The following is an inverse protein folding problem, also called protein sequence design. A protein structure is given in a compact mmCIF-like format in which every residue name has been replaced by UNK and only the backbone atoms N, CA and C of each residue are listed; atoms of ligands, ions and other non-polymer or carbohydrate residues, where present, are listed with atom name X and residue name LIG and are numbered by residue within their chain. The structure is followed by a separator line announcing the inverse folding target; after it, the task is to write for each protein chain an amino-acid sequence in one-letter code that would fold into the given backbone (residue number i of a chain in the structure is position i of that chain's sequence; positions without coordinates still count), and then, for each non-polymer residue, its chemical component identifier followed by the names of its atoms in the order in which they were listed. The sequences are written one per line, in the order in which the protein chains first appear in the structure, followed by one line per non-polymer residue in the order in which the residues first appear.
data_IF_099789461004
#
_entry.id   IF_099789461004
#
_cell.length_a   1.000
_cell.length_b   1.000
_cell.length_c   1.000
_cell.angle_alpha   90.00
_cell.angle_beta   90.00
_cell.angle_gamma   90.00
#
_symmetry.space_group_name_H-M   'P 1'
#
loop_
_entity.id
_entity.type
_entity.pdbx_description
1 polymer ?
#
# COMPACT_ATOMS: atom_id res chain seq x y z
N UNK A 1 31.84 -7.41 18.40
CA UNK A 1 30.55 -8.66 18.74
C UNK A 1 28.88 -8.87 17.79
N UNK A 2 29.40 -10.03 17.02
CA UNK A 2 28.68 -9.89 16.13
C UNK A 2 26.66 -9.74 16.80
N UNK A 3 26.07 -8.77 15.90
CA UNK A 3 24.80 -8.36 16.47
C UNK A 3 23.57 -9.36 15.78
N UNK A 4 23.59 -10.20 17.01
CA UNK A 4 22.12 -11.02 16.37
C UNK A 4 21.25 -10.46 16.17
N UNK A 5 20.74 -11.03 14.44
CA UNK A 5 19.79 -10.41 14.16
C UNK A 5 18.49 -10.44 14.99
N UNK A 6 17.62 -9.26 14.93
CA UNK A 6 15.90 -9.80 15.59
C UNK A 6 14.90 -10.33 14.50
N UNK A 7 14.04 -11.32 14.48
CA UNK A 7 13.29 -11.95 14.25
C UNK A 7 12.02 -10.64 14.22
N UNK A 8 11.26 -10.25 12.82
CA UNK A 8 10.46 -9.08 12.80
C UNK A 8 9.35 -10.00 12.20
N UNK A 9 8.10 -10.48 13.56
CA UNK A 9 6.73 -10.94 13.81
C UNK A 9 5.48 -10.05 12.99
N UNK A 10 4.79 -10.32 12.81
CA UNK A 10 2.89 -9.52 12.06
C UNK A 10 2.41 -9.36 13.02
N UNK A 11 1.89 -8.99 13.92
CA UNK A 11 1.06 -8.93 15.44
C UNK A 11 -0.29 -8.09 14.83
N UNK A 12 -0.19 -7.54 13.75
CA UNK A 12 -1.31 -6.66 14.18
C UNK A 12 -2.03 -6.21 12.42
N UNK A 13 -3.45 -6.22 11.58
CA UNK A 13 -3.43 -5.51 10.66
C UNK A 13 -4.54 -4.64 10.72
N UNK A 14 -4.73 -3.57 9.52
CA UNK A 14 -5.45 -2.74 9.04
C UNK A 14 -5.55 -2.49 8.01
N UNK A 15 -6.89 -2.03 7.58
CA UNK A 15 -7.25 -2.41 5.77
C UNK A 15 -8.23 -1.10 5.50
N UNK A 16 -8.16 -0.62 4.56
CA UNK A 16 -9.36 0.53 3.88
C UNK A 16 -9.11 0.50 2.78
N UNK A 17 -10.14 0.08 2.11
CA UNK A 17 -9.91 -0.83 0.43
C UNK A 17 -11.32 -0.15 -0.03
N UNK A 18 -11.13 -0.28 -1.21
CA UNK A 18 -12.12 -0.37 -2.09
C UNK A 18 -13.32 -1.48 -1.72
N UNK A 19 -13.24 -2.25 -1.28
CA UNK A 19 -13.98 -3.96 -0.95
C UNK A 19 -14.19 -3.82 0.62
N UNK A 20 -13.66 -2.62 1.39
CA UNK A 20 -13.84 -2.77 3.08
C UNK A 20 -13.16 -1.98 3.21
N UNK A 21 -13.20 -1.48 4.55
CA UNK A 21 -12.94 -0.37 5.14
C UNK A 21 -11.74 -0.65 6.92
N UNK A 22 -12.15 -2.22 6.93
CA UNK A 22 -11.47 -2.61 7.50
C UNK A 22 -11.13 -3.83 7.77
N UNK A 23 -10.34 -4.71 8.37
CA UNK A 23 -9.70 -6.03 7.92
C UNK A 23 -10.68 -6.90 7.75
N UNK A 24 -11.43 -7.50 8.27
CA UNK A 24 -13.00 -8.77 8.26
C UNK A 24 -13.34 -7.90 7.21
N UNK A 25 -14.00 -7.13 6.91
CA UNK A 25 -14.56 -6.53 5.76
C UNK A 25 -13.83 -6.84 4.31
N UNK A 26 -12.45 -6.58 4.50
CA UNK A 26 -11.58 -6.71 3.29
C UNK A 26 -11.16 -8.32 3.00
N UNK A 27 -10.93 -9.09 4.26
CA UNK A 27 -11.23 -10.33 3.89
C UNK A 27 -12.43 -10.98 3.45
N UNK A 28 -13.51 -10.75 3.67
CA UNK A 28 -14.77 -10.85 2.90
C UNK A 28 -15.42 -10.49 1.98
N UNK A 29 -14.46 -9.53 1.36
CA UNK A 29 -14.39 -8.98 0.17
C UNK A 29 -13.77 -10.02 -0.92
N UNK A 30 -12.80 -10.31 -0.39
CA UNK A 30 -11.73 -10.95 -1.48
C UNK A 30 -12.30 -12.23 -1.45
N UNK A 31 -12.92 -13.01 -0.38
CA UNK A 31 -12.93 -14.75 0.06
C UNK A 31 -14.45 -14.58 -0.83
N UNK A 32 -15.25 -13.85 -1.14
CA UNK A 32 -16.26 -13.86 -1.73
C UNK A 32 -16.40 -13.42 -3.25
N UNK A 33 -15.07 -12.21 -3.86
CA UNK A 33 -14.77 -12.25 -5.34
C UNK A 33 -15.71 -10.71 -5.44
N UNK A 34 -15.63 -9.95 -3.89
CA UNK A 34 -16.35 -8.59 -4.13
C UNK A 34 -15.76 -8.39 -4.96
N UNK A 35 -16.40 -7.16 -5.60
CA UNK A 35 -15.49 -6.14 -7.10
C UNK A 35 -15.80 -4.65 -6.20
N UNK A 36 -14.88 -4.04 -6.05
CA UNK A 36 -14.45 -2.57 -5.62
C UNK A 36 -14.70 -1.33 -6.71
N UNK A 37 -14.40 -1.57 -8.41
CA UNK A 37 -14.08 -0.99 -9.66
C UNK A 37 -15.27 -1.00 -9.90
N UNK A 38 -15.73 0.57 -10.10
CA UNK A 38 -16.90 1.06 -10.79
C UNK A 38 -16.58 2.19 -11.30
N UNK A 39 -17.72 3.17 -11.74
CA UNK A 39 -17.90 4.39 -12.10
C UNK A 39 -17.29 5.59 -11.24
N UNK A 40 -16.54 6.16 -11.96
CA UNK A 40 -16.26 7.34 -10.63
C UNK A 40 -17.39 8.24 -10.04
N UNK A 41 -17.43 8.59 -8.59
CA UNK A 41 -18.25 8.95 -8.04
C UNK A 41 -18.35 10.30 -7.24
N UNK A 42 -16.86 10.72 -7.12
CA UNK A 42 -16.95 11.84 -6.15
C UNK A 42 -16.67 12.87 -7.13
N UNK A 43 -16.48 12.93 -8.47
CA UNK A 43 -16.82 14.04 -9.42
C UNK A 43 -17.45 13.77 -10.54
N UNK A 44 -17.64 14.54 -11.37
CA UNK A 44 -17.86 13.98 -13.06
C UNK A 44 -16.89 13.75 -13.73
N UNK A 45 -17.08 12.44 -14.22
CA UNK A 45 -15.91 12.05 -14.99
C UNK A 45 -16.58 12.00 -16.54
N UNK A 46 -17.34 12.83 -17.24
CA UNK A 46 -17.89 12.22 -17.80
C UNK A 46 -17.06 12.89 -19.26
N UNK A 47 -16.24 14.10 -19.14
CA UNK A 47 -15.05 14.46 -20.07
C UNK A 47 -13.77 13.60 -20.24
N UNK A 48 -13.73 12.91 -19.29
CA UNK A 48 -12.30 11.82 -19.21
C UNK A 48 -12.98 10.58 -20.22
N UNK A 49 -11.38 10.06 -20.77
CA UNK A 49 -11.50 9.08 -21.68
C UNK A 49 -11.56 7.81 -20.72
N UNK A 50 -11.25 7.64 -19.11
CA UNK A 50 -10.81 6.62 -18.47
C UNK A 50 -12.37 7.00 -17.18
N UNK A 51 -13.19 6.56 -16.78
CA UNK A 51 -14.06 7.14 -15.89
C UNK A 51 -14.81 6.06 -15.24
N UNK A 52 -13.45 4.98 -14.43
CA UNK A 52 -13.23 4.11 -13.55
C UNK A 52 -12.82 4.04 -13.09
N UNK A 53 -12.71 3.53 -11.45
CA UNK A 53 -11.67 3.67 -10.51
C UNK A 53 -12.26 2.85 -9.17
N UNK A 54 -11.45 2.15 -8.29
CA UNK A 54 -11.61 1.49 -7.47
C UNK A 54 -11.81 2.55 -6.20
N UNK A 55 -13.07 3.34 -6.19
CA UNK A 55 -12.95 4.14 -4.51
C UNK A 55 -13.42 3.78 -3.65
N UNK A 56 -13.05 4.35 -2.41
CA UNK A 56 -12.85 3.46 -1.07
C UNK A 56 -14.47 4.40 -0.94
N UNK A 57 -15.44 3.96 -0.59
CA UNK A 57 -16.88 4.53 -0.69
C UNK A 57 -17.60 4.03 0.76
N UNK A 58 -18.23 4.93 1.50
CA UNK A 58 -18.76 4.64 2.79
C UNK A 58 -17.76 4.96 3.90
N UNK A 59 -16.57 5.73 3.98
CA UNK A 59 -15.10 5.79 4.63
C UNK A 59 -15.79 6.83 5.63
N UNK A 60 -15.90 6.59 6.83
CA UNK A 60 -16.14 7.39 8.20
C UNK A 60 -14.96 7.48 8.84
N UNK A 61 -13.82 8.72 8.36
CA UNK A 61 -12.82 9.05 9.63
C UNK A 61 -13.20 9.17 11.16
N UNK A 62 -14.29 9.55 11.39
CA UNK A 62 -14.94 10.07 13.04
C UNK A 62 -14.52 8.91 13.72
N UNK A 63 -14.33 8.21 13.40
CA UNK A 63 -14.05 6.84 14.86
C UNK A 63 -12.42 7.30 14.83
N UNK A 64 -11.82 7.89 14.00
CA UNK A 64 -10.00 7.82 14.09
C UNK A 64 -9.83 9.13 14.32
N UNK A 65 -10.36 9.87 14.01
CA UNK A 65 -9.86 11.32 14.19
C UNK A 65 -10.66 12.61 13.98
N UNK A 66 -10.81 13.40 15.52
CA UNK A 66 -12.22 14.76 15.64
C UNK A 66 -11.99 15.44 14.43
N UNK A 67 -12.80 15.88 13.99
CA UNK A 67 -13.69 16.31 13.09
C UNK A 67 -12.54 17.51 12.72
N UNK A 68 -12.04 18.21 13.55
CA UNK A 68 -11.77 19.96 12.80
C UNK A 68 -10.25 19.36 12.44
N UNK A 69 -9.65 17.87 13.15
CA UNK A 69 -8.22 17.23 12.68
C UNK A 69 -8.20 16.81 11.11
N UNK A 70 -9.63 16.07 10.88
CA UNK A 70 -9.97 15.09 10.10
C UNK A 70 -9.94 16.51 8.84
N UNK A 71 -10.39 17.34 9.18
CA UNK A 71 -10.19 18.61 7.64
C UNK A 71 -9.29 19.36 7.24
N UNK A 72 -8.10 18.84 8.29
CA UNK A 72 -6.69 19.55 8.03
C UNK A 72 -5.64 18.24 7.69
N UNK A 73 -6.36 17.16 7.38
CA UNK A 73 -5.71 15.89 6.98
C UNK A 73 -6.07 15.60 6.06
N UNK A 74 -4.91 15.30 4.82
CA UNK A 74 -5.33 15.21 3.58
C UNK A 74 -6.03 13.21 3.77
N UNK A 75 -6.63 12.67 2.45
CA UNK A 75 -7.22 11.99 2.41
C UNK A 75 -6.11 10.62 2.64
N UNK A 76 -5.45 10.49 1.94
CA UNK A 76 -4.09 9.31 2.08
C UNK A 76 -3.48 9.54 3.59
N UNK A 77 -3.81 10.74 4.46
CA UNK A 77 -2.78 10.46 5.37
C UNK A 77 -4.24 10.01 6.34
N UNK A 78 -5.49 10.05 6.61
CA UNK A 78 -6.91 9.71 6.76
C UNK A 78 -7.02 7.76 6.73
N UNK A 79 -6.70 7.74 5.54
CA UNK A 79 -6.51 6.44 5.36
C UNK A 79 -5.67 5.37 5.83
N UNK A 80 -4.35 6.51 6.03
CA UNK A 80 -3.44 5.26 6.85
C UNK A 80 -3.61 5.42 8.37
N UNK A 81 -4.42 6.40 8.74
CA UNK A 81 -4.82 6.90 10.05
C UNK A 81 -5.60 6.06 10.43
N UNK A 82 -6.67 5.91 9.46
CA UNK A 82 -7.67 4.39 10.21
C UNK A 82 -6.87 3.44 9.89
N UNK A 83 -6.50 2.93 8.65
CA UNK A 83 -5.39 1.52 9.30
C UNK A 83 -4.43 1.35 9.94
N UNK A 84 -3.88 2.41 10.37
CA UNK A 84 -2.94 2.09 10.97
C UNK A 84 -3.57 1.90 12.77
N UNK A 85 -4.21 2.77 13.05
CA UNK A 85 -5.42 2.56 14.35
C UNK A 85 -5.72 0.98 14.26
N UNK A 86 -6.72 0.84 13.16
CA UNK A 86 -6.89 -0.69 13.40
C UNK A 86 -5.20 -1.49 13.62
N UNK A 87 -4.35 -1.66 12.64
CA UNK A 87 -3.14 -2.30 13.19
C UNK A 87 -3.23 -2.27 14.85
N UNK A 88 -2.64 -1.19 15.37
CA UNK A 88 -3.04 -1.14 16.51
C UNK A 88 -3.40 -1.79 17.78
N UNK A 89 -4.83 -1.57 17.23
CA UNK A 89 -5.40 -2.00 18.19
C UNK A 89 -5.64 -3.96 17.84
N UNK A 90 -5.31 -4.21 16.60
CA UNK A 90 -5.57 -5.60 16.50
C UNK A 90 -4.29 -6.26 16.51
N UNK A 91 -3.37 -5.70 16.75
CA UNK A 91 -1.93 -6.09 17.82
C UNK A 91 -2.24 -6.06 18.97
N UNK A 92 -3.10 -5.56 19.51
CA UNK A 92 -2.97 -6.18 21.35
C UNK A 92 -2.02 -5.46 22.04
N UNK A 93 -1.16 -4.30 21.80
CA UNK A 93 -0.47 -3.36 22.10
C UNK A 93 -1.10 -2.56 22.93
N UNK A 94 -0.58 -2.61 24.12
CA UNK A 94 -1.27 -1.32 25.04
C UNK A 94 0.08 -0.42 25.50
N UNK A 95 -0.45 0.57 24.92
CA UNK A 95 0.33 2.07 24.69
C UNK A 95 0.89 2.71 26.21
N UNK A 96 1.95 2.61 26.50
CA UNK A 96 2.50 3.01 27.48
C UNK A 96 4.10 4.25 28.06
N UNK A 97 4.12 5.10 28.90
CA UNK A 97 4.99 5.95 28.68
C UNK A 97 5.98 5.25 28.43
N UNK A 98 6.56 4.13 28.79
CA UNK A 98 7.87 2.83 28.27
C UNK A 98 8.24 2.53 27.17
N UNK A 99 7.24 2.13 27.01
CA UNK A 99 7.13 1.47 25.22
C UNK A 99 6.63 2.28 23.76
N UNK A 100 6.21 3.66 24.48
CA UNK A 100 6.02 4.51 23.12
C UNK A 100 7.39 5.48 22.35
N UNK A 101 8.07 5.42 22.88
CA UNK A 101 9.63 5.58 22.55
C UNK A 101 10.02 4.56 21.42
N UNK A 102 9.78 3.22 21.58
CA UNK A 102 10.18 1.95 20.80
C UNK A 102 8.94 1.43 19.63
N UNK A 103 8.18 2.49 19.70
CA UNK A 103 7.37 2.11 18.45
C UNK A 103 6.73 3.56 17.85
N UNK A 104 7.26 3.04 16.36
CA UNK A 104 7.30 3.80 15.21
C UNK A 104 6.18 3.41 13.94
N UNK A 105 6.58 4.30 12.46
CA UNK A 105 5.68 4.04 11.62
C UNK A 105 6.81 4.45 10.44
N UNK A 106 6.36 3.81 9.35
CA UNK A 106 6.99 3.47 8.11
C UNK A 106 6.06 3.48 7.14
N UNK A 107 5.15 4.61 6.92
CA UNK A 107 4.12 4.81 5.79
C UNK A 107 4.48 5.23 4.56
N UNK A 108 4.08 4.56 3.50
CA UNK A 108 4.76 4.78 1.87
C UNK A 108 3.43 5.86 1.26
N UNK A 109 3.60 6.33 0.57
CA UNK A 109 2.50 7.31 -0.12
C UNK A 109 3.20 8.01 -1.46
N UNK A 110 2.39 8.53 -2.17
CA UNK A 110 2.77 9.40 -3.62
C UNK A 110 2.75 10.66 -2.95
N UNK A 111 1.85 10.65 -1.57
CA UNK A 111 1.10 12.22 -1.17
C UNK A 111 -0.01 12.76 -2.24
N UNK A 112 -0.35 13.46 -2.14
CA UNK A 112 -1.64 14.43 -2.44
C UNK A 112 -1.24 15.70 -3.12
N UNK A 113 -0.37 15.50 -4.36
CA UNK A 113 0.14 16.36 -5.27
C UNK A 113 -1.27 16.44 -6.38
N UNK A 114 -1.80 16.19 -6.70
CA UNK A 114 -3.35 15.81 -7.57
C UNK A 114 -4.14 16.69 -7.28
N UNK A 115 -3.99 16.94 -6.04
CA UNK A 115 -5.27 17.86 -4.99
C UNK A 115 -4.69 19.68 -5.12
N UNK A 116 -3.22 19.71 -5.41
CA UNK A 116 -2.83 21.22 -5.74
C UNK A 116 -3.68 22.22 -6.65
N UNK A 117 -4.68 21.26 -7.62
CA UNK A 117 -5.00 22.08 -8.57
C UNK A 117 -6.06 23.18 -7.94
N UNK A 118 -7.08 22.62 -7.23
CA UNK A 118 -8.37 23.85 -6.60
C UNK A 118 -7.93 24.92 -5.69
N UNK A 119 -6.53 24.53 -4.68
CA UNK A 119 -5.96 25.48 -4.07
C UNK A 119 -4.99 26.93 -5.64
N UNK A 120 -4.78 26.39 -6.31
CA UNK A 120 -4.44 27.08 -7.70
C UNK A 120 -4.61 28.17 -7.98
N UNK A 121 -6.34 27.42 -8.29
CA UNK A 121 -7.54 27.87 -8.80
C UNK A 121 -8.01 29.34 -7.05
N UNK A 122 -7.97 29.04 -6.50
CA UNK A 122 -7.94 30.10 -5.40
C UNK A 122 -7.08 31.00 -5.22
N UNK A 123 -5.76 30.59 -5.34
CA UNK A 123 -4.46 31.59 -5.58
C UNK A 123 -4.86 32.36 -6.47
N UNK A 124 -4.86 32.20 -7.66
CA UNK A 124 -4.81 33.09 -8.84
C UNK A 124 -6.11 33.86 -9.11
N UNK A 125 -7.43 32.94 -8.89
CA UNK A 125 -8.82 33.56 -8.87
C UNK A 125 -9.26 34.85 -7.66
N UNK A 126 -8.83 34.59 -6.41
CA UNK A 126 -8.72 35.21 -4.75
C UNK A 126 -8.01 36.06 -4.25
N UNK A 127 -6.24 35.26 -4.57
CA UNK A 127 -5.29 35.95 -3.90
C UNK A 127 -4.68 34.93 -3.15
N UNK A 128 -3.68 35.19 -3.11
CA UNK A 128 -3.00 34.69 -1.41
C UNK A 128 -3.51 34.30 -0.15
N UNK A 129 -4.13 35.36 0.47
CA UNK A 129 -4.94 35.70 1.72
C UNK A 129 -6.19 34.74 1.40
N UNK A 130 -6.70 33.98 0.59
CA UNK A 130 -7.51 32.87 0.32
C UNK A 130 -7.16 31.50 0.54
N UNK A 131 -6.00 31.01 0.28
CA UNK A 131 -5.10 30.27 0.10
C UNK A 131 -5.46 29.39 1.11
N UNK A 132 -5.85 28.07 1.21
CA UNK A 132 -5.77 27.15 2.95
C UNK A 132 -4.33 27.25 3.20
N UNK A 133 -4.06 27.66 4.67
CA UNK A 133 -3.04 27.81 5.74
C UNK A 133 -2.52 26.41 5.68
N UNK A 134 -3.67 25.32 5.85
CA UNK A 134 -3.11 23.91 5.90
C UNK A 134 -2.95 23.02 4.82
N UNK A 135 -2.44 23.37 3.64
CA UNK A 135 -2.22 22.88 2.19
C UNK A 135 -0.77 21.95 2.29
N UNK A 136 -0.11 22.87 3.14
CA UNK A 136 1.45 21.71 3.71
C UNK A 136 1.08 20.61 4.24
N UNK A 137 0.66 20.87 4.94
CA UNK A 137 0.33 19.55 6.33
C UNK A 137 -1.01 18.95 5.66
N UNK A 138 -1.50 19.34 4.67
CA UNK A 138 -2.46 18.29 4.00
C UNK A 138 -1.96 17.12 3.07
N UNK A 139 -0.80 18.04 2.17
CA UNK A 139 -0.34 17.51 1.09
C UNK A 139 0.78 16.92 1.25
N UNK A 140 1.51 17.52 2.02
CA UNK A 140 2.99 16.62 2.56
C UNK A 140 3.21 15.41 2.90
N UNK A 141 3.56 14.10 1.89
CA UNK A 141 3.63 13.23 2.16
C UNK A 141 4.21 12.37 3.09
N UNK A 142 5.11 13.33 4.15
CA UNK A 142 5.40 12.91 5.48
C UNK A 142 3.95 12.75 6.66
N UNK A 143 3.00 13.58 6.08
CA UNK A 143 2.21 12.78 6.88
C UNK A 143 0.77 11.78 6.65
N UNK A 144 1.58 10.56 6.06
CA UNK A 144 1.54 9.92 5.83
C UNK A 144 1.26 8.51 7.24
N UNK A 145 2.81 8.88 7.90
CA UNK A 145 3.60 8.41 8.98
C UNK A 145 3.20 9.28 10.20
N UNK A 146 3.01 10.63 10.48
CA UNK A 146 3.43 11.39 11.32
C UNK A 146 1.89 11.86 11.74
N UNK A 147 0.88 11.69 10.85
CA UNK A 147 -0.34 11.80 11.16
C UNK A 147 -1.43 10.33 12.37
N UNK A 148 -0.79 9.00 11.88
CA UNK A 148 -0.66 8.02 12.92
C UNK A 148 -0.43 8.17 13.65
N UNK A 149 1.27 8.25 13.74
CA UNK A 149 2.00 8.36 14.80
C UNK A 149 1.21 9.39 15.89
N UNK A 150 1.04 10.78 15.84
CA UNK A 150 0.68 12.06 16.72
C UNK A 150 -1.32 11.24 17.46
N UNK A 151 -1.45 10.68 16.37
CA UNK A 151 -3.41 9.93 16.55
C UNK A 151 -2.80 8.97 17.60
N UNK A 152 -1.53 8.02 18.03
CA UNK A 152 -1.41 7.25 18.99
C UNK A 152 -0.45 7.83 20.02
N UNK A 153 0.20 8.51 19.64
CA UNK A 153 1.46 8.91 20.79
C UNK A 153 2.58 8.59 20.62
N UNK A 154 2.60 7.99 19.43
CA UNK A 154 3.98 6.77 19.76
C UNK A 154 5.39 7.82 19.37
N UNK A 155 6.31 7.59 19.71
CA UNK A 155 7.25 8.41 19.07
C UNK A 155 8.88 7.85 18.68
N UNK A 156 8.60 6.88 18.52
CA UNK A 156 10.16 5.70 17.92
C UNK A 156 9.97 6.38 16.36
N UNK A 157 10.83 5.70 15.75
CA UNK A 157 11.07 6.54 13.91
C UNK A 157 9.91 6.29 12.92
N UNK A 158 9.89 7.20 12.45
CA UNK A 158 8.95 7.77 11.64
C UNK A 158 9.03 8.22 10.70
N UNK A 159 9.00 7.92 9.30
CA UNK A 159 9.56 7.87 8.19
C UNK A 159 8.45 7.26 6.88
N UNK A 160 8.66 7.84 5.55
CA UNK A 160 7.39 8.10 4.75
C UNK A 160 8.59 7.82 3.18
N UNK A 161 8.04 6.98 2.41
CA UNK A 161 9.12 6.42 1.70
C UNK A 161 8.14 6.46 0.45
N UNK A 162 8.86 6.77 -0.76
CA UNK A 162 7.90 6.93 -1.96
C UNK A 162 8.79 6.09 -3.12
N UNK A 163 8.29 4.87 -3.51
CA UNK A 163 8.94 4.63 -4.72
C UNK A 163 8.27 4.02 -5.68
N UNK A 164 7.18 4.93 -5.83
CA UNK A 164 5.83 4.87 -6.61
C UNK A 164 5.08 3.76 -6.59
N UNK A 165 4.44 2.60 -7.73
CA UNK A 165 3.68 1.11 -7.23
C UNK A 165 4.61 0.12 -6.19
N UNK A 166 5.78 0.25 -5.60
CA UNK A 166 6.78 -0.41 -4.85
C UNK A 166 6.32 0.18 -3.49
N UNK A 167 6.34 1.51 -3.05
CA UNK A 167 6.52 1.93 -2.09
C UNK A 167 5.94 1.16 -0.56
N UNK A 168 4.50 0.64 -0.98
CA UNK A 168 4.27 -0.22 0.01
C UNK A 168 5.34 -1.35 0.67
N UNK A 169 5.53 -2.20 -0.57
CA UNK A 169 6.78 -3.26 -0.04
C UNK A 169 7.66 -2.95 0.31
N UNK A 170 8.88 -1.64 -0.14
CA UNK A 170 9.60 -1.18 0.82
C UNK A 170 9.41 -0.58 1.87
N UNK A 171 7.88 -0.12 2.42
CA UNK A 171 7.88 0.55 3.70
C UNK A 171 8.01 -0.86 4.74
N UNK A 172 7.79 -1.78 4.41
CA UNK A 172 7.89 -3.12 4.94
C UNK A 172 8.88 -3.97 4.94
N UNK A 173 9.76 -3.79 3.77
CA UNK A 173 11.41 -4.02 3.78
C UNK A 173 12.31 -3.24 4.55
N UNK A 174 12.12 -1.76 4.55
CA UNK A 174 12.57 -1.38 5.70
C UNK A 174 12.22 -1.36 7.00
N UNK A 175 11.07 -1.42 7.70
CA UNK A 175 10.73 -1.41 8.90
C UNK A 175 11.04 -2.85 9.39
N UNK A 176 11.09 -4.06 8.09
CA UNK A 176 12.31 -5.40 8.80
C UNK A 176 13.64 -4.86 9.02
N UNK A 177 14.21 -3.90 8.37
CA UNK A 177 15.38 -3.92 8.33
C UNK A 177 16.09 -2.61 9.59
N UNK A 178 14.76 -2.16 10.19
CA UNK A 178 14.91 -1.73 11.07
C UNK A 178 14.61 -2.42 12.46
N UNK A 179 13.84 -2.88 12.61
CA UNK A 179 13.62 -4.26 13.65
C UNK A 179 14.55 -5.24 13.85
N UNK A 180 15.53 -5.48 12.77
CA UNK A 180 16.18 -6.47 12.93
C UNK A 180 17.91 -6.15 13.04
N UNK A 181 17.88 -4.70 13.50
CA UNK A 181 19.00 -3.88 13.67
C UNK A 181 18.68 -3.21 15.28
N UNK A 182 17.46 -3.54 15.75
CA UNK A 182 17.06 -2.98 16.65
C UNK A 182 16.70 -1.47 17.19
N UNK A 183 16.53 -0.65 15.94
CA UNK A 183 16.09 0.92 16.21
C UNK A 183 14.81 0.87 16.65
N UNK A 184 13.77 -0.30 16.54
CA UNK A 184 12.44 0.22 17.17
C UNK A 184 11.98 -1.19 17.50
N UNK A 185 11.32 -1.34 18.62
CA UNK A 185 11.04 -2.69 19.33
C UNK A 185 9.25 -3.14 18.59
N UNK A 186 8.54 -2.23 17.62
CA UNK A 186 7.84 -2.23 16.87
C UNK A 186 7.71 -1.10 15.93
N UNK A 187 6.88 -1.36 14.63
CA UNK A 187 6.83 -0.40 13.42
C UNK A 187 5.54 -0.92 12.71
N UNK A 188 4.28 0.53 12.81
CA UNK A 188 3.32 -0.13 12.18
C UNK A 188 3.91 0.98 10.48
N UNK A 189 4.04 -0.34 9.57
CA UNK A 189 4.78 -0.23 8.45
C UNK A 189 3.16 -1.07 7.02
N UNK A 190 3.74 -0.06 5.92
CA UNK A 190 2.84 -0.64 4.99
C UNK A 190 2.80 0.83 3.77
N UNK A 191 1.54 0.70 3.15
CA UNK A 191 1.42 1.94 2.11
C UNK A 191 0.07 2.38 1.96
N UNK A 192 -0.50 4.04 1.81
CA UNK A 192 -1.53 4.68 1.80
C UNK A 192 -1.92 5.43 0.29
N UNK A 193 -2.73 5.38 -0.30
CA UNK A 193 -3.16 6.06 -1.55
C UNK A 193 -4.37 6.99 -1.98
N UNK A 194 -4.86 7.94 -1.89
CA UNK A 194 -5.64 9.02 -2.56
C UNK A 194 -5.32 9.41 -4.33
N UNK A 195 -5.37 8.62 -5.22
CA UNK A 195 -5.26 9.40 -6.19
C UNK A 195 -6.28 9.50 -7.34
N UNK A 196 -7.51 9.17 -6.71
CA UNK A 196 -8.45 8.89 -7.60
C UNK A 196 -8.99 10.71 -7.61
N UNK A 197 -8.27 11.10 -8.89
CA UNK A 197 -8.35 12.59 -9.03
C UNK A 197 -8.89 12.74 -11.15
N UNK A 198 -9.45 14.00 -10.75
CA UNK A 198 -9.60 14.48 -12.20
C UNK A 198 -8.40 14.67 -12.79
N UNK A 199 -6.97 15.06 -12.35
CA UNK A 199 -5.85 15.28 -13.03
C UNK A 199 -5.48 13.76 -12.99
N UNK A 200 -5.19 12.91 -11.78
CA UNK A 200 -4.63 11.44 -11.99
C UNK A 200 -5.45 10.81 -13.14
N UNK A 201 -6.68 10.55 -13.28
CA UNK A 201 -7.33 9.47 -14.61
C UNK A 201 -7.23 10.48 -15.77
N UNK A 202 -6.83 11.46 -16.11
CA UNK A 202 -6.58 12.21 -17.02
C UNK A 202 -4.95 12.37 -17.87
N UNK A 203 -4.63 11.96 -16.87
CA UNK A 203 -2.91 11.86 -17.04
C UNK A 203 -2.81 10.67 -17.35
N UNK A 204 -2.91 9.88 -16.37
CA UNK A 204 -2.98 8.34 -16.87
C UNK A 204 -3.52 7.88 -18.07
N UNK A 205 -4.84 8.32 -17.89
CA UNK A 205 -5.76 7.83 -19.06
C UNK A 205 -5.06 8.33 -20.88
N UNK A 206 -4.60 9.37 -20.85
CA UNK A 206 -3.63 9.54 -21.69
C UNK A 206 -2.28 9.47 -22.00
N UNK A 207 -1.86 9.24 -21.12
CA UNK A 207 -0.37 8.09 -20.85
C UNK A 207 -0.94 6.62 -21.45
N UNK A 208 -1.93 6.05 -21.52
CA UNK A 208 -2.45 4.70 -22.37
C UNK A 208 -2.80 3.91 -21.19
N UNK A 209 -2.14 3.74 -19.97
CA UNK A 209 -1.74 3.21 -18.80
C UNK A 209 -2.75 2.34 -18.24
N UNK A 210 -4.00 3.23 -18.26
CA UNK A 210 -5.51 2.64 -18.09
C UNK A 210 -6.36 2.06 -18.71
N UNK A 211 -6.99 1.10 -18.43
CA UNK A 211 -7.65 0.11 -19.00
C UNK A 211 -9.59 1.53 -19.23
N UNK A 212 -9.97 1.18 -20.44
CA UNK A 212 -10.70 1.89 -21.08
C UNK A 212 -12.43 1.71 -21.16
N UNK A 213 -12.17 0.06 -20.70
CA UNK A 213 -13.70 -0.62 -20.54
C UNK A 213 -14.50 0.08 -19.73
N UNK A 214 -14.88 1.56 -19.54
CA UNK A 214 -15.94 1.98 -18.82
C UNK A 214 -17.35 1.07 -18.96
N UNK A 215 -17.48 0.73 -19.73
CA UNK A 215 -18.75 -0.29 -19.94
C UNK A 215 -18.89 -1.09 -19.16
N UNK A 216 -17.99 -1.56 -18.69
CA UNK A 216 -18.08 -3.27 -17.92
C UNK A 216 -16.85 -2.98 -17.17
N UNK A 217 -17.02 -2.63 -15.85
CA UNK A 217 -16.29 -2.15 -14.81
C UNK A 217 -15.87 -3.48 -13.85
N UNK A 218 -16.47 -4.26 -13.41
CA UNK A 218 -16.28 -5.17 -13.01
C UNK A 218 -15.19 -6.00 -13.78
N UNK A 219 -15.36 -6.15 -14.98
CA UNK A 219 -13.96 -6.88 -15.61
C UNK A 219 -12.78 -5.87 -16.50
N UNK A 220 -13.12 -5.26 -15.97
CA UNK A 220 -11.76 -4.21 -16.67
C UNK A 220 -10.83 -4.51 -16.09
N UNK A 221 -10.45 -4.86 -14.89
CA UNK A 221 -8.95 -5.30 -14.28
C UNK A 221 -9.12 -6.81 -14.55
N UNK A 222 -8.15 -7.37 -15.53
CA UNK A 222 -8.33 -8.64 -15.41
C UNK A 222 -6.52 -9.14 -15.78
N UNK A 223 -5.82 -9.27 -14.46
CA UNK A 223 -4.02 -9.58 -14.85
C UNK A 223 -4.38 -10.77 -15.21
N UNK A 224 -3.31 -11.11 -16.25
CA UNK A 224 -2.93 -12.08 -16.55
C UNK A 224 -3.93 -12.59 -17.61
N UNK A 225 -5.25 -11.96 -18.33
CA UNK A 225 -5.72 -12.33 -19.11
C UNK A 225 -5.31 -11.93 -20.28
N UNK A 226 -5.48 -12.74 -21.54
CA UNK A 226 -5.29 -12.14 -22.98
C UNK A 226 -5.94 -10.94 -23.33
N UNK A 227 -6.61 -10.61 -22.71
CA UNK A 227 -7.66 -9.18 -23.24
C UNK A 227 -7.85 -8.19 -22.50
N UNK A 228 -6.42 -7.80 -21.59
CA UNK A 228 -6.35 -7.35 -20.43
C UNK A 228 -5.37 -6.08 -20.93
N UNK A 229 -6.37 -4.29 -20.51
CA UNK A 229 -6.17 -3.26 -21.35
C UNK A 229 -5.07 -2.31 -20.74
N UNK A 230 -5.02 -2.44 -19.59
CA UNK A 230 -4.57 -1.34 -18.77
C UNK A 230 -5.42 -1.69 -17.22
N UNK A 231 -4.35 -1.10 -16.49
CA UNK A 231 -5.17 -0.77 -15.11
C UNK A 231 -6.38 -0.46 -14.77
N UNK A 232 -6.75 -0.39 -13.36
CA UNK A 232 -7.75 0.36 -12.99
C UNK A 232 -7.24 0.90 -11.55
N UNK A 233 -6.74 2.69 -11.57
CA UNK A 233 -6.77 3.50 -10.86
C UNK A 233 -7.51 3.06 -9.27
N UNK A 234 -7.06 2.77 -7.86
CA UNK A 234 -7.32 2.55 -6.68
C UNK A 234 -6.89 3.71 -5.75
N UNK A 235 -7.83 3.69 -4.37
CA UNK A 235 -7.35 4.35 -3.57
C UNK A 235 -7.42 3.30 -2.27
N UNK A 236 -6.73 3.88 -1.26
CA UNK A 236 -6.81 3.19 0.27
C UNK A 236 -5.92 3.01 0.96
N UNK A 237 -5.54 2.48 2.44
CA UNK A 237 -4.29 2.08 2.94
C UNK A 237 -4.48 0.32 3.42
N UNK A 238 -3.14 -0.06 3.47
CA UNK A 238 -2.71 -1.37 4.37
C UNK A 238 -1.65 -1.25 4.96
N UNK A 239 -2.13 -1.25 5.96
CA UNK A 239 -0.40 -1.41 7.34
C UNK A 239 -0.62 -2.60 8.60
N UNK A 240 0.34 -3.02 8.33
CA UNK A 240 0.64 -3.35 9.56
C UNK A 240 1.35 -3.61 10.80
N UNK A 241 1.29 -4.28 11.56
CA UNK A 241 2.02 -4.08 13.29
C UNK A 241 3.26 -5.23 13.07
N UNK A 242 4.48 -4.55 12.54
CA UNK A 242 5.55 -5.60 12.70
C UNK A 242 6.22 -4.99 14.07
N UNK A 243 6.60 -6.79 15.01
CA UNK A 243 6.94 -6.06 16.34
C UNK A 243 8.28 -7.12 16.24
N UNK A 244 9.38 -7.10 17.15
CA UNK A 244 10.32 -7.82 17.15
C UNK A 244 9.97 -8.53 17.97
N UNK A 245 10.54 -9.89 17.89
CA UNK A 245 10.28 -11.26 18.66
C UNK A 245 10.32 -10.83 20.11
N UNK A 246 11.34 -10.32 20.47
CA UNK A 246 11.42 -10.45 21.98
C UNK A 246 10.45 -9.44 23.02
N UNK A 247 9.87 -8.51 21.96
CA UNK A 247 8.44 -7.55 22.61
C UNK A 247 7.47 -8.76 22.11
N UNK A 248 7.09 -9.34 21.37
CA UNK A 248 5.76 -9.98 21.51
C UNK A 248 6.01 -11.18 22.17
N UNK A 249 6.89 -12.04 22.36
CA UNK A 249 7.26 -13.11 23.43
C UNK A 249 6.86 -12.58 24.89
N UNK A 250 7.48 -11.23 25.30
CA UNK A 250 7.48 -10.50 26.40
C UNK A 250 5.91 -10.37 26.94
N UNK A 251 4.84 -10.38 25.69
CA UNK A 251 3.81 -10.05 25.97
C UNK A 251 2.85 -10.93 25.50
N UNK A 252 3.23 -12.26 25.49
CA UNK A 252 2.06 -13.30 24.71
C UNK A 252 1.05 -12.81 23.18
N UNK A 253 1.84 -11.98 22.24
CA UNK A 253 1.18 -11.59 21.65
C UNK A 253 0.67 -12.57 20.86
N UNK A 254 -0.52 -12.82 19.91
CA UNK A 254 -0.95 -13.21 19.27
C UNK A 254 0.29 -12.70 17.82
N UNK A 255 0.71 -14.15 17.08
CA UNK A 255 1.63 -13.74 15.76
C UNK A 255 0.55 -14.25 14.69
N UNK A 256 0.30 -13.67 13.72
CA UNK A 256 -0.16 -13.76 12.46
C UNK A 256 0.67 -14.79 11.22
N UNK A 257 2.30 -13.91 11.00
CA UNK A 257 3.07 -14.75 10.27
C UNK A 257 4.65 -13.96 10.56
N UNK A 258 5.56 -14.19 10.01
CA UNK A 258 6.77 -13.59 10.17
C UNK A 258 7.50 -12.86 8.98
N UNK A 259 7.74 -11.97 9.05
CA UNK A 259 8.12 -11.16 7.56
C UNK A 259 9.99 -11.27 7.84
N UNK A 260 9.97 -12.39 6.74
CA UNK A 260 11.89 -13.25 6.56
C UNK A 260 12.78 -12.78 5.67
N UNK A 261 12.28 -12.05 4.51
CA UNK A 261 13.16 -11.36 3.73
C UNK A 261 12.91 -10.23 3.16
N UNK A 262 13.67 -9.55 2.39
CA UNK A 262 12.95 -8.23 1.46
C UNK A 262 14.08 -8.06 0.44
N UNK A 263 13.98 -8.16 -0.81
CA UNK A 263 14.54 -7.75 -2.07
C UNK A 263 14.39 -6.59 -3.00
N UNK A 264 15.61 -5.75 -2.91
CA UNK A 264 15.40 -4.57 -3.90
C UNK A 264 16.42 -4.42 -5.14
N UNK A 265 15.59 -3.79 -5.78
CA UNK A 265 16.78 -3.60 -7.23
C UNK A 265 15.98 -2.78 -7.97
N UNK A 266 16.71 -2.22 -8.59
CA UNK A 266 16.85 -1.19 -9.86
C UNK A 266 16.74 -1.15 -11.41
N UNK A 267 15.42 -1.04 -12.19
CA UNK A 267 15.82 -1.45 -13.85
C UNK A 267 16.94 -0.56 -14.25
N UNK A 268 17.27 0.20 -14.14
CA UNK A 268 17.87 1.52 -14.70
C UNK A 268 17.92 1.08 -16.52
N UNK A 269 16.72 0.68 -16.75
CA UNK A 269 16.68 1.02 -18.61
C UNK A 269 15.84 2.24 -18.58
N UNK A 270 14.52 1.70 -18.31
CA UNK A 270 13.17 2.86 -19.06
C UNK A 270 12.46 3.48 -17.89
N UNK A 271 11.57 4.74 -18.04
CA UNK A 271 11.11 5.21 -17.11
C UNK A 271 9.47 4.70 -16.90
N UNK A 272 9.12 3.71 -17.87
CA UNK A 272 7.77 3.22 -17.95
C UNK A 272 7.63 1.97 -18.28
N UNK A 273 9.01 1.36 -19.25
CA UNK A 273 8.85 -0.18 -19.59
C UNK A 273 9.84 -1.00 -18.37
N UNK A 274 9.03 -2.51 -17.91
CA UNK A 274 9.58 -2.76 -16.70
C UNK A 274 10.77 -4.24 -17.35
N UNK A 275 11.39 -3.96 -16.70
CA UNK A 275 12.39 -5.17 -17.01
C UNK A 275 12.77 -6.48 -16.08
N UNK A 276 13.15 -7.69 -17.10
CA UNK A 276 12.55 -8.78 -16.79
C UNK A 276 13.78 -9.40 -15.92
N UNK A 277 15.36 -8.71 -15.82
CA UNK A 277 16.03 -9.43 -15.24
C UNK A 277 15.99 -8.28 -13.72
N UNK A 278 15.48 -6.60 -13.78
CA UNK A 278 15.34 -6.54 -12.36
C UNK A 278 14.26 -6.82 -11.80
N UNK A 279 13.70 -7.30 -12.23
CA UNK A 279 12.38 -7.80 -11.57
C UNK A 279 12.78 -9.08 -10.44
N UNK A 280 13.25 -10.11 -11.57
CA UNK A 280 14.06 -10.82 -11.66
C UNK A 280 15.10 -11.09 -10.08
N UNK A 281 15.95 -9.98 -10.53
CA UNK A 281 16.68 -9.83 -9.62
C UNK A 281 16.39 -9.28 -7.54
N UNK A 282 14.88 -8.68 -7.54
CA UNK A 282 13.97 -8.34 -6.58
C UNK A 282 13.95 -9.61 -5.89
N UNK A 283 13.65 -10.30 -6.81
CA UNK A 283 12.84 -11.94 -6.03
C UNK A 283 13.79 -12.77 -5.78
N UNK A 284 14.95 -13.08 -6.32
CA UNK A 284 16.25 -13.78 -6.17
C UNK A 284 17.30 -12.92 -4.81
N UNK A 285 16.72 -11.90 -4.17
CA UNK A 285 17.33 -10.99 -3.24
C UNK A 285 16.32 -11.38 -2.36
N UNK A 286 14.89 -11.27 -2.37
CA UNK A 286 14.11 -11.61 -1.15
C UNK A 286 14.13 -13.26 -1.17
N UNK A 287 14.68 -13.99 -1.56
CA UNK A 287 14.90 -15.44 -1.31
C UNK A 287 16.13 -15.73 -0.86
N UNK A 288 17.24 -14.71 -1.02
CA UNK A 288 18.30 -14.91 -0.45
C UNK A 288 18.20 -14.06 0.84
N UNK A 289 18.17 -13.01 1.35
CA UNK A 289 17.60 -12.60 2.30
C UNK A 289 16.59 -13.28 3.94
N UNK A 290 16.26 -13.96 2.89
CA UNK A 290 14.89 -14.75 4.06
C UNK A 290 15.86 -16.38 4.09
N UNK A 291 16.72 -16.60 3.26
CA UNK A 291 17.68 -17.68 3.36
C UNK A 291 16.37 -19.05 2.72
N UNK A 292 15.44 -18.60 1.67
CA UNK A 292 14.59 -19.66 1.13
C UNK A 292 15.36 -20.30 -0.26
N UNK A 293 14.76 -21.30 -0.41
CA UNK A 293 14.77 -21.85 -2.07
C UNK A 293 13.50 -21.47 -2.59
N UNK A 294 13.71 -21.51 -4.23
CA UNK A 294 12.42 -21.47 -4.76
C UNK A 294 10.97 -22.48 -4.36
N UNK A 295 11.60 -23.71 -4.03
CA UNK A 295 10.51 -25.00 -3.77
C UNK A 295 9.99 -24.65 -2.46
N UNK A 296 10.15 -23.61 -1.84
CA UNK A 296 9.86 -23.30 -0.20
C UNK A 296 8.85 -22.34 -0.23
N UNK A 297 8.68 -21.75 -1.64
CA UNK A 297 7.26 -20.65 -1.77
C UNK A 297 5.83 -21.55 -2.46
N UNK A 298 4.78 -21.25 -1.85
CA UNK A 298 3.49 -21.86 -1.54
C UNK A 298 2.96 -20.84 -2.55
N UNK A 299 3.00 -19.76 -2.28
CA UNK A 299 1.65 -18.56 -2.89
C UNK A 299 2.46 -17.44 -3.42
N UNK A 300 2.52 -16.75 -4.37
CA UNK A 300 2.94 -15.39 -5.09
C UNK A 300 1.40 -14.66 -5.23
N UNK A 301 1.91 -13.39 -4.36
CA UNK A 301 0.61 -12.11 -4.54
C UNK A 301 1.02 -11.31 -5.40
N UNK A 302 0.86 -11.72 -6.93
CA UNK A 302 1.36 -10.96 -7.83
C UNK A 302 1.23 -9.69 -7.93
N UNK A 303 2.37 -8.48 -8.41
CA UNK A 303 2.30 -7.15 -9.09
C UNK A 303 0.95 -6.72 -9.94
N UNK A 304 0.90 -8.02 -10.72
CA UNK A 304 -0.26 -7.99 -11.63
C UNK A 304 -1.03 -7.07 -12.04
N UNK A 305 -0.91 -6.12 -12.89
CA UNK A 305 -1.66 -4.52 -12.90
C UNK A 305 -2.50 -4.91 -14.31
N UNK A 306 -2.82 -5.52 -15.00
CA UNK A 306 -3.62 -5.80 -16.06
C UNK A 306 -3.19 -4.97 -17.57
N UNK A 307 -1.70 -4.77 -17.32
CA UNK A 307 -1.00 -4.00 -18.36
C UNK A 307 -0.43 -4.95 -19.28
N UNK A 308 -0.66 -4.78 -20.43
CA UNK A 308 -0.43 -5.86 -21.62
C UNK A 308 1.41 -6.35 -21.15
N UNK A 309 2.20 -4.95 -20.78
CA UNK A 309 3.79 -5.06 -20.48
C UNK A 309 4.31 -5.83 -19.01
N UNK A 310 3.58 -5.20 -18.18
CA UNK A 310 3.97 -5.53 -16.93
C UNK A 310 3.41 -6.86 -16.49
N UNK A 311 2.47 -7.68 -17.33
CA UNK A 311 2.27 -9.05 -16.04
C UNK A 311 2.69 -10.10 -17.56
N UNK A 312 3.34 -9.57 -18.87
CA UNK A 312 4.38 -10.48 -19.16
C UNK A 312 5.44 -10.69 -19.06
N UNK A 313 5.85 -8.89 -18.45
CA UNK A 313 7.11 -9.26 -17.89
C UNK A 313 7.67 -9.64 -16.34
N UNK A 314 6.44 -9.21 -15.63
CA UNK A 314 6.31 -10.19 -14.13
C UNK A 314 6.15 -11.75 -14.43
N UNK A 315 5.57 -12.01 -15.22
CA UNK A 315 5.82 -13.99 -15.66
C UNK A 315 6.75 -13.90 -16.00
N UNK A 316 7.38 -13.12 -16.99
CA UNK A 316 8.82 -13.93 -17.41
C UNK A 316 9.50 -13.72 -16.06
N UNK A 317 10.11 -12.95 -15.53
CA UNK A 317 11.08 -12.72 -14.34
C UNK A 317 10.51 -13.57 -13.47
N UNK A 318 9.14 -13.80 -12.67
CA UNK A 318 9.10 -15.15 -12.30
C UNK A 318 9.36 -16.23 -12.51
N UNK A 319 9.75 -16.54 -13.48
CA UNK A 319 9.90 -17.87 -14.11
C UNK A 319 11.53 -18.16 -14.24
N UNK A 320 11.87 -16.94 -14.42
CA UNK A 320 13.74 -16.60 -14.65
C UNK A 320 14.54 -16.85 -12.98
N UNK A 321 13.40 -16.19 -11.96
CA UNK A 321 13.89 -16.04 -10.57
C UNK A 321 13.54 -17.64 -10.18
N UNK A 322 12.20 -18.09 -10.18
CA UNK A 322 12.06 -19.59 -9.42
C UNK A 322 12.45 -20.50 -10.34
N UNK A 323 13.08 -20.75 -11.80
CA UNK A 323 13.01 -21.96 -12.28
C UNK A 323 11.78 -22.35 -12.07
N UNK A 324 11.85 -24.26 -12.13
CA UNK A 324 10.71 -24.96 -12.35
C UNK A 324 9.88 -24.59 -11.36
N UNK A 325 10.06 -24.19 -9.74
CA UNK A 325 9.16 -24.52 -9.04
C UNK A 325 8.18 -23.16 -9.69
N UNK A 326 8.33 -22.44 -10.03
CA UNK A 326 7.36 -21.31 -11.12
C UNK A 326 6.35 -22.29 -11.38
N UNK A 327 6.05 -23.18 -12.22
CA UNK A 327 5.29 -23.84 -12.84
C UNK A 327 4.08 -24.66 -11.66
N UNK A 328 4.82 -24.20 -10.41
CA UNK A 328 3.46 -25.40 -9.32
C UNK A 328 3.37 -24.22 -7.99
N UNK A 329 4.06 -22.95 -8.53
CA UNK A 329 3.23 -22.20 -7.31
C UNK A 329 1.92 -21.67 -7.52
N UNK A 330 0.72 -21.54 -6.90
CA UNK A 330 -0.40 -20.71 -7.36
C UNK A 330 -0.20 -19.10 -7.03
N UNK A 331 -0.78 -18.26 -8.14
CA UNK A 331 -0.46 -16.94 -8.06
C UNK A 331 -1.70 -16.19 -8.49
N UNK A 332 -1.58 -15.19 -7.92
CA UNK A 332 -2.82 -14.67 -8.29
C UNK A 332 -2.74 -12.29 -8.13
N UNK A 333 -3.58 -11.56 -7.93
CA UNK A 333 -3.37 -10.22 -8.00
C UNK A 333 -4.79 -9.99 -7.53
N UNK A 334 -4.65 -9.74 -6.35
CA UNK A 334 -5.57 -8.51 -5.78
C UNK A 334 -6.29 -7.38 -6.25
N UNK A 335 -5.52 -6.83 -7.06
CA UNK A 335 -5.75 -5.37 -8.26
C UNK A 335 -7.06 -5.54 -9.09
N UNK A 336 -7.37 -7.27 -9.70
CA UNK A 336 -8.85 -7.93 -10.27
C UNK A 336 -9.92 -7.09 -9.05
N UNK A 337 -9.83 -6.97 -7.77
CA UNK A 337 -11.28 -6.28 -7.32
C UNK A 337 -10.88 -4.55 -6.66
N UNK A 338 -9.67 -4.72 -6.17
CA UNK A 338 -9.51 -3.56 -5.70
C UNK A 338 -9.07 -2.22 -6.58
N UNK A 339 -8.88 -2.32 -7.77
CA UNK A 339 -7.59 -1.52 -8.55
C UNK A 339 -6.51 -1.12 -7.85
N UNK A 340 -5.46 -0.63 -8.63
CA UNK A 340 -4.04 -0.45 -8.36
C UNK A 340 -3.90 0.71 -7.22
N UNK A 341 -3.85 0.56 -6.25
CA UNK A 341 -3.35 1.60 -4.77
C UNK A 341 -2.11 2.00 -4.99
N UNK A 342 -1.53 2.44 -6.07
CA UNK A 342 -0.12 2.59 -6.20
C UNK A 342 0.69 2.71 -5.13
N UNK A 343 1.27 3.65 -4.36
CA UNK A 343 2.02 3.45 -2.73
C UNK A 343 1.38 2.12 -2.15
N UNK A 344 -0.19 2.41 -2.11
CA UNK A 344 -0.89 1.31 -1.42
C UNK A 344 -0.59 0.39 -1.02
N UNK A 345 -0.38 -0.15 -2.47
CA UNK A 345 -0.37 -1.49 -3.21
C UNK A 345 -0.23 -2.51 -2.28
N UNK A 346 1.29 -2.00 -2.23
CA UNK A 346 2.16 -3.73 -1.36
C UNK A 346 1.45 -3.65 0.08
N UNK A 347 1.04 -2.54 0.77
CA UNK A 347 0.15 -2.62 1.97
C UNK A 347 -0.79 -3.86 1.78
N UNK A 348 -1.60 -3.18 1.60
CA UNK A 348 -2.71 -4.52 0.97
C UNK A 348 -2.69 -5.07 0.85
N UNK A 349 -1.79 -5.89 -0.38
CA UNK A 349 -1.44 -7.13 -0.84
C UNK A 349 -0.97 -7.79 0.59
N UNK A 350 0.08 -7.42 0.99
CA UNK A 350 1.11 -8.08 2.14
C UNK A 350 -0.47 -8.31 3.70
N UNK A 351 -1.38 -7.50 3.73
CA UNK A 351 -2.25 -7.67 4.82
C UNK A 351 -3.19 -9.35 4.30
N UNK A 352 -3.58 -8.86 2.45
CA UNK A 352 -4.05 -10.15 1.98
C UNK A 352 -3.59 -11.41 1.67
N UNK A 353 -2.17 -11.08 1.44
CA UNK A 353 -1.27 -12.70 1.98
C UNK A 353 -1.43 -12.94 3.11
N UNK A 354 -1.23 -12.26 4.42
CA UNK A 354 -1.33 -13.00 5.65
C UNK A 354 -2.33 -13.42 6.23
N UNK A 355 -3.19 -12.44 5.12
CA UNK A 355 -4.87 -13.24 5.85
C UNK A 355 -5.45 -14.63 5.32
N UNK A 356 -4.64 -14.98 3.75
CA UNK A 356 -4.51 -16.07 2.81
C UNK A 356 -3.82 -17.64 3.74
N UNK A 357 -3.02 -17.47 4.92
CA UNK A 357 -1.93 -17.72 4.97
C UNK A 357 -2.85 -19.10 6.46
#
# INVERSE_FOLDING_TARGET
MTRTLQRALITGLGAVTPIGNNVESFWEGLSTGRNGIGRVQRFDPSDLNVQIAGEVDDFDISPYLEKKVARRTGRFAQFSTAAGMQAMANSGIELTDENRDGIGAVIATSGDAFDMGPQWDVYTKRGSAKVDPFIITRMGQHMAAARVARQLGIRGPNTTINTACASGTDALGHALSMIRLGHADALLAGGTEAMVTPLALSSMGRLGALSKNNEDPEHASRPFDRDRDGFILGEGAGVLMLESEASALARGARVYAELVGVGWSFDATDDTAPDVEGQALAITRALKDAELAPEDIDYINAHGTSTQYNDRTETAAIKLALGEAAYQIPMSSTKSMTGHLAAGAGGIEAVASVLAM
#
